data_IF_147789530979
#
_entry.id   IF_147789530979
#
_cell.length_a   1.000
_cell.length_b   1.000
_cell.length_c   1.000
_cell.angle_alpha   90.00
_cell.angle_beta   90.00
_cell.angle_gamma   90.00
#
_symmetry.space_group_name_H-M   'P 1'
#
loop_
_entity.id
_entity.type
_entity.pdbx_description
1 polymer ?
#
# COMPACT_ATOMS: atom_id res chain seq x y z
N UNK A 1 5.51 -9.38 -0.13
CA UNK A 1 4.98 -10.14 -1.41
C UNK A 1 5.34 -11.27 -1.72
N UNK A 2 6.75 -12.07 -0.93
CA UNK A 2 7.19 -13.53 -1.45
C UNK A 2 6.10 -14.29 -1.16
N UNK A 3 5.80 -14.07 0.77
CA UNK A 3 5.02 -14.84 0.67
C UNK A 3 3.62 -15.13 0.83
N UNK A 4 2.68 -14.07 -0.19
CA UNK A 4 1.66 -14.19 -1.04
C UNK A 4 1.78 -14.99 -2.40
N UNK A 5 2.68 -14.56 -2.98
CA UNK A 5 3.20 -15.63 -4.42
C UNK A 5 3.03 -17.13 -3.87
N UNK A 6 3.65 -17.85 -2.83
CA UNK A 6 3.89 -18.50 -1.75
C UNK A 6 2.31 -19.09 -1.70
N UNK A 7 1.55 -18.61 -1.54
CA UNK A 7 0.23 -18.86 -1.18
C UNK A 7 -0.95 -19.19 -2.45
N UNK A 8 -0.84 -18.30 -3.61
CA UNK A 8 -1.55 -18.31 -4.72
C UNK A 8 -2.18 -19.87 -4.65
N UNK A 9 -3.28 -19.52 -5.01
CA UNK A 9 -4.24 -20.86 -5.11
C UNK A 9 -4.17 -21.76 -7.07
N UNK A 10 -2.83 -22.63 -6.01
CA UNK A 10 -2.79 -23.63 -7.34
C UNK A 10 -4.06 -24.20 -7.82
N UNK A 11 -3.82 -24.17 -9.46
CA UNK A 11 -5.54 -24.75 -9.92
C UNK A 11 -4.87 -26.59 -9.58
N UNK A 12 -5.69 -27.39 -9.80
CA UNK A 12 -6.38 -28.88 -8.94
C UNK A 12 -5.39 -29.44 -10.50
N UNK A 13 -4.55 -29.85 -9.76
CA UNK A 13 -3.56 -31.05 -10.42
C UNK A 13 -3.38 -32.30 -10.12
N UNK A 14 -4.56 -33.18 -11.14
CA UNK A 14 -4.76 -34.67 -10.34
C UNK A 14 -5.16 -35.55 -11.78
N UNK A 15 -5.01 -36.76 -11.80
CA UNK A 15 -5.15 -37.60 -12.66
C UNK A 15 -6.93 -37.65 -12.71
N UNK A 16 -7.37 -37.30 -13.71
CA UNK A 16 -8.93 -37.33 -13.83
C UNK A 16 -9.31 -35.43 -14.22
N UNK A 17 -8.61 -34.71 -13.87
CA UNK A 17 -8.85 -33.23 -13.98
C UNK A 17 -7.25 -32.72 -14.45
N UNK A 18 -7.31 -32.73 -15.75
CA UNK A 18 -6.46 -32.40 -16.61
C UNK A 18 -7.43 -30.81 -16.85
N UNK A 19 -7.53 -30.00 -15.77
CA UNK A 19 -7.34 -28.52 -16.57
C UNK A 19 -6.51 -28.28 -17.67
N UNK A 20 -7.18 -27.93 -19.15
CA UNK A 20 -6.15 -27.58 -19.87
C UNK A 20 -5.57 -25.91 -20.02
N UNK A 21 -4.81 -25.62 -20.73
CA UNK A 21 -4.33 -24.33 -20.51
C UNK A 21 -5.36 -23.50 -20.93
N UNK A 22 -6.38 -23.44 -21.33
CA UNK A 22 -7.28 -22.59 -21.57
C UNK A 22 -8.88 -22.72 -20.23
N UNK A 23 -8.30 -23.64 -18.82
CA UNK A 23 -9.66 -23.20 -18.26
C UNK A 23 -9.62 -22.37 -17.42
N UNK A 24 -10.44 -21.46 -17.05
CA UNK A 24 -10.98 -20.20 -16.04
C UNK A 24 -9.80 -20.50 -15.03
N UNK A 25 -9.80 -21.57 -14.34
CA UNK A 25 -9.10 -21.80 -13.05
C UNK A 25 -7.46 -21.51 -13.43
N UNK A 26 -7.11 -22.12 -14.49
CA UNK A 26 -5.74 -21.79 -15.00
C UNK A 26 -5.43 -20.32 -15.26
N UNK A 27 -6.29 -19.75 -16.15
CA UNK A 27 -6.18 -18.58 -16.40
C UNK A 27 -6.21 -17.48 -15.43
N UNK A 28 -7.15 -17.54 -14.11
CA UNK A 28 -7.18 -16.67 -12.84
C UNK A 28 -5.53 -17.25 -12.23
N UNK A 29 -4.99 -18.09 -12.00
CA UNK A 29 -3.73 -18.39 -11.67
C UNK A 29 -2.99 -17.55 -12.45
N UNK A 30 -2.50 -17.74 -13.35
CA UNK A 30 -1.43 -17.00 -14.64
C UNK A 30 -1.71 -15.43 -14.43
N UNK A 31 -3.13 -15.29 -14.32
CA UNK A 31 -3.41 -13.25 -14.10
C UNK A 31 -2.92 -12.81 -12.70
N UNK A 32 -3.03 -13.97 -11.38
CA UNK A 32 -2.95 -13.78 -10.34
C UNK A 32 -0.89 -13.31 -10.26
N UNK A 33 -0.63 -14.67 -10.79
CA UNK A 33 1.05 -14.30 -10.85
C UNK A 33 1.47 -12.88 -11.64
N UNK A 34 0.96 -12.46 -12.68
CA UNK A 34 0.90 -11.31 -13.60
C UNK A 34 0.73 -9.90 -12.81
N UNK A 35 -0.14 -10.24 -12.19
CA UNK A 35 -0.26 -9.23 -11.65
C UNK A 35 0.09 -8.39 -10.16
N UNK A 36 0.50 -10.33 -9.45
CA UNK A 36 1.59 -9.87 -8.36
C UNK A 36 3.04 -9.14 -8.80
N UNK A 37 3.31 -9.83 -10.12
CA UNK A 37 4.80 -9.60 -10.87
C UNK A 37 4.58 -7.69 -11.18
N UNK A 38 3.53 -7.59 -11.49
CA UNK A 38 3.37 -5.88 -11.93
C UNK A 38 3.69 -5.11 -10.62
N UNK A 39 2.83 -5.70 -9.41
CA UNK A 39 2.60 -5.25 -7.90
C UNK A 39 4.03 -4.83 -7.56
N UNK A 40 4.80 -5.96 -7.55
CA UNK A 40 6.14 -5.95 -7.47
C UNK A 40 7.33 -4.67 -8.09
N UNK A 41 7.42 -5.02 -9.13
CA UNK A 41 7.59 -4.15 -10.32
C UNK A 41 7.19 -2.46 -9.60
N UNK A 42 6.14 -2.08 -9.47
CA UNK A 42 5.55 -0.93 -9.23
C UNK A 42 6.11 -0.40 -7.87
N UNK A 43 6.26 -1.57 -6.47
CA UNK A 43 6.60 -0.96 -5.70
C UNK A 43 8.33 -0.47 -5.60
N UNK A 44 8.88 -1.24 -6.35
CA UNK A 44 10.26 -1.16 -6.45
C UNK A 44 10.20 0.27 -7.34
N UNK A 45 9.84 0.71 -8.36
CA UNK A 45 9.74 2.32 -9.25
C UNK A 45 9.43 3.05 -8.25
N UNK A 46 8.50 2.37 -7.18
CA UNK A 46 8.11 3.69 -6.27
C UNK A 46 9.27 4.07 -5.09
N UNK A 47 10.26 3.46 -4.23
CA UNK A 47 11.05 2.92 -3.99
C UNK A 47 12.08 3.83 -4.36
N UNK A 48 12.37 3.82 -5.39
CA UNK A 48 13.38 4.34 -6.37
C UNK A 48 13.30 6.23 -6.31
N UNK A 49 11.73 6.27 -6.75
CA UNK A 49 11.27 7.64 -6.59
C UNK A 49 11.27 8.48 -5.60
N UNK A 50 11.08 7.73 -3.82
CA UNK A 50 11.34 8.10 -3.00
C UNK A 50 12.40 8.64 -2.55
N UNK A 51 13.20 7.65 -2.96
CA UNK A 51 14.81 8.06 -2.54
C UNK A 51 15.40 8.92 -3.31
N UNK A 52 15.27 8.92 -4.86
CA UNK A 52 15.45 10.37 -5.42
C UNK A 52 14.81 11.51 -4.65
N UNK A 53 13.97 11.42 -4.83
CA UNK A 53 12.79 12.59 -4.42
C UNK A 53 13.80 13.16 -3.00
N UNK A 54 13.82 12.79 -1.95
CA UNK A 54 14.79 12.77 -1.17
C UNK A 54 15.90 13.90 -0.84
N UNK A 55 17.09 13.11 -1.81
CA UNK A 55 17.81 13.03 -2.44
C UNK A 55 17.93 14.61 -2.67
N UNK A 56 16.91 14.98 -3.84
CA UNK A 56 16.83 16.22 -4.57
C UNK A 56 16.32 16.98 -3.55
N UNK A 57 15.61 16.80 -2.53
CA UNK A 57 15.28 17.86 -1.16
C UNK A 57 16.18 17.84 -0.50
N UNK A 58 17.18 16.78 -0.68
CA UNK A 58 18.41 17.19 0.51
C UNK A 58 17.66 16.35 1.98
N UNK A 59 16.87 15.50 1.89
CA UNK A 59 16.89 14.65 3.34
C UNK A 59 17.44 13.33 3.04
N UNK A 60 17.50 13.48 3.94
CA UNK A 60 18.35 11.64 4.17
C UNK A 60 17.69 10.73 5.08
N UNK A 61 17.43 9.70 4.32
CA UNK A 61 16.28 8.44 4.74
C UNK A 61 16.73 7.57 5.49
N UNK A 62 18.35 7.52 5.92
CA UNK A 62 18.97 6.46 6.96
C UNK A 62 19.09 7.02 8.34
N UNK A 63 18.35 8.90 8.33
CA UNK A 63 19.08 8.70 9.58
C UNK A 63 17.78 8.26 10.63
N UNK A 64 18.15 7.34 11.65
CA UNK A 64 17.21 7.32 12.51
C UNK A 64 16.86 7.97 13.67
N UNK A 65 15.80 8.19 14.61
CA UNK A 65 15.11 8.46 15.60
C UNK A 65 15.85 9.94 16.19
N UNK A 66 15.81 11.16 15.96
CA UNK A 66 16.75 12.03 16.71
C UNK A 66 17.48 11.28 17.95
N UNK A 67 18.64 11.37 18.01
CA UNK A 67 19.15 10.87 19.10
C UNK A 67 19.19 12.28 20.31
N UNK A 68 18.52 11.69 21.26
CA UNK A 68 18.18 12.73 22.56
C UNK A 68 19.66 13.49 22.47
N UNK A 69 20.16 14.58 22.63
CA UNK A 69 21.19 15.58 22.66
C UNK A 69 21.30 15.72 24.20
N UNK A 70 22.43 14.92 24.31
CA UNK A 70 23.31 15.16 25.82
C UNK A 70 23.73 16.64 25.54
N UNK A 71 23.57 17.29 26.99
CA UNK A 71 24.09 18.57 27.10
C UNK A 71 25.66 18.39 27.73
N UNK A 72 26.39 18.83 27.46
CA UNK A 72 27.43 18.71 27.91
C UNK A 72 27.57 18.87 29.31
N UNK A 73 26.67 19.14 30.29
CA UNK A 73 26.53 18.77 31.82
C UNK A 73 25.59 17.96 32.33
N UNK A 74 25.40 16.72 31.20
CA UNK A 74 25.20 15.92 31.65
C UNK A 74 23.31 15.69 31.85
N UNK A 75 22.76 16.59 31.35
CA UNK A 75 21.41 17.13 31.27
C UNK A 75 21.01 16.39 30.50
N UNK A 76 19.96 15.10 30.19
CA UNK A 76 19.32 15.34 29.22
C UNK A 76 18.20 16.20 28.74
N UNK A 77 18.41 16.91 27.31
CA UNK A 77 17.54 17.62 26.86
C UNK A 77 16.21 16.81 26.26
N UNK A 78 15.33 16.95 27.58
CA UNK A 78 14.06 16.21 26.75
C UNK A 78 13.62 17.62 25.40
N UNK A 79 14.37 17.03 24.33
CA UNK A 79 13.98 17.95 23.32
C UNK A 79 12.70 17.35 23.15
N UNK A 80 11.11 18.68 23.16
CA UNK A 80 10.23 18.54 23.37
C UNK A 80 9.60 17.48 21.77
N UNK A 81 9.06 16.43 22.31
CA UNK A 81 8.24 15.60 21.80
C UNK A 81 7.87 16.07 20.57
N UNK A 82 8.78 16.10 19.53
CA UNK A 82 8.54 16.33 17.65
C UNK A 82 8.26 15.23 17.81
N UNK A 83 6.94 15.13 17.38
CA UNK A 83 5.90 13.79 16.63
C UNK A 83 6.91 13.95 15.46
N UNK A 84 7.22 12.25 15.28
CA UNK A 84 8.02 11.93 14.54
C UNK A 84 7.31 11.40 13.28
N UNK A 85 6.71 12.68 12.86
CA UNK A 85 5.37 12.70 11.31
C UNK A 85 6.11 12.14 10.51
N UNK A 86 5.28 10.96 10.01
CA UNK A 86 5.67 10.06 9.09
C UNK A 86 6.97 8.94 8.97
N UNK A 87 7.79 9.32 10.34
CA UNK A 87 8.76 8.48 10.58
C UNK A 87 8.70 6.83 10.53
N UNK A 88 9.41 5.83 10.21
CA UNK A 88 8.75 4.27 10.56
C UNK A 88 8.93 4.09 11.78
N UNK A 89 9.13 4.58 12.85
CA UNK A 89 9.20 4.54 14.26
C UNK A 89 8.39 5.76 14.98
N UNK A 90 7.40 6.03 14.16
CA UNK A 90 5.70 6.80 14.84
C UNK A 90 5.32 5.87 14.78
N UNK A 91 4.22 5.79 16.27
CA UNK A 91 3.48 4.49 16.57
C UNK A 91 2.75 4.40 15.35
N UNK A 92 1.64 5.68 15.01
CA UNK A 92 1.23 4.99 13.64
C UNK A 92 1.30 4.26 12.21
N UNK A 93 2.75 4.88 12.37
CA UNK A 93 3.56 3.93 10.71
C UNK A 93 4.03 2.72 11.39
N UNK A 94 4.36 2.20 12.81
CA UNK A 94 5.07 1.11 13.43
C UNK A 94 3.48 0.37 13.19
N UNK A 95 2.63 0.38 13.56
CA UNK A 95 1.48 0.00 13.73
C UNK A 95 1.04 -0.27 12.31
N UNK A 96 0.88 0.68 11.46
CA UNK A 96 1.19 0.24 10.05
C UNK A 96 1.89 -1.23 9.33
N UNK A 97 3.03 -1.03 9.84
CA UNK A 97 4.28 -1.92 9.06
C UNK A 97 3.52 -3.02 10.01
N UNK A 98 3.52 -3.03 11.37
CA UNK A 98 3.43 -4.36 11.82
C UNK A 98 2.27 -5.20 11.25
N UNK A 99 1.26 -4.49 11.04
CA UNK A 99 -0.04 -4.61 10.39
C UNK A 99 0.20 -5.46 9.12
N UNK A 100 0.75 -5.17 8.56
CA UNK A 100 1.17 -5.40 7.29
C UNK A 100 1.95 -6.82 7.05
N UNK A 101 3.11 -6.39 7.73
CA UNK A 101 3.91 -7.84 8.45
C UNK A 101 2.97 -9.23 9.14
N UNK A 102 2.32 -8.75 10.12
CA UNK A 102 1.12 -10.11 10.12
C UNK A 102 0.70 -10.49 8.92
N UNK A 103 -0.63 -9.48 8.57
CA UNK A 103 -0.71 -10.30 7.27
C UNK A 103 -0.35 -10.91 6.17
N UNK A 104 0.34 -10.32 5.94
CA UNK A 104 1.81 -11.29 4.99
C UNK A 104 1.80 -12.71 5.45
N UNK A 105 2.89 -12.88 6.55
CA UNK A 105 3.08 -13.66 7.17
C UNK A 105 1.61 -14.90 7.60
N UNK A 106 0.49 -14.38 8.13
CA UNK A 106 -0.45 -14.68 9.09
C UNK A 106 -1.48 -15.33 8.26
N UNK A 107 -1.84 -14.03 7.12
CA UNK A 107 -3.07 -14.25 6.67
C UNK A 107 -3.26 -14.79 5.52
N UNK A 108 -4.27 -15.42 5.06
CA UNK A 108 -4.49 -16.35 3.60
C UNK A 108 -4.55 -15.46 2.79
N UNK A 109 -4.00 -16.07 1.78
CA UNK A 109 -4.52 -15.17 -0.19
C UNK A 109 -5.26 -14.07 -0.01
N UNK A 110 -6.39 -14.58 0.31
CA UNK A 110 -7.44 -13.32 -0.25
C UNK A 110 -6.99 -12.29 1.19
N UNK A 111 -6.76 -12.66 1.82
CA UNK A 111 -6.77 -11.81 2.95
C UNK A 111 -5.40 -10.37 2.62
N UNK A 112 -5.03 -11.27 2.30
CA UNK A 112 -3.48 -10.50 1.51
C UNK A 112 -3.34 -9.63 0.38
N UNK A 113 -4.28 -10.17 -0.52
CA UNK A 113 -4.97 -9.47 -2.07
C UNK A 113 -5.72 -8.08 -1.35
N UNK A 114 -6.14 -8.46 -0.28
CA UNK A 114 -7.43 -7.78 0.35
C UNK A 114 -6.89 -6.40 1.04
N UNK A 115 -5.56 -6.89 1.42
CA UNK A 115 -4.92 -5.92 2.17
C UNK A 115 -3.75 -5.05 0.88
N UNK A 116 -3.61 -5.48 -0.09
CA UNK A 116 -2.93 -5.04 -0.79
C UNK A 116 -4.07 -3.72 -1.87
N UNK A 117 -5.19 -4.56 -2.39
CA UNK A 117 -6.15 -3.66 -2.86
C UNK A 117 -6.32 -2.29 -2.14
N UNK A 118 -6.82 -2.66 -0.46
CA UNK A 118 -7.27 -1.56 0.76
C UNK A 118 -6.02 -0.52 0.42
N UNK A 119 -5.05 -0.80 0.47
CA UNK A 119 -3.69 0.20 0.32
C UNK A 119 -3.94 0.88 -1.05
N UNK A 120 -3.71 0.32 -1.68
CA UNK A 120 -3.77 1.25 -3.24
C UNK A 120 -5.51 1.90 -3.63
N UNK A 121 -6.66 1.18 -3.15
CA UNK A 121 -7.87 1.81 -3.42
C UNK A 121 -7.75 3.40 -2.49
N UNK A 122 -7.91 3.89 -1.34
CA UNK A 122 -7.90 4.62 -0.28
C UNK A 122 -6.83 5.69 -1.01
N UNK A 123 -5.72 5.66 -1.60
CA UNK A 123 -4.75 6.59 -2.40
C UNK A 123 -5.65 7.23 -3.44
N UNK A 124 -6.15 6.09 -4.37
CA UNK A 124 -7.03 6.84 -5.63
C UNK A 124 -8.30 7.40 -5.29
N UNK A 125 -8.75 7.17 -3.90
CA UNK A 125 -9.91 7.66 -3.37
C UNK A 125 -9.90 9.42 -2.96
N UNK A 126 -8.30 9.39 -2.37
CA UNK A 126 -8.16 10.88 -1.66
C UNK A 126 -8.68 12.23 -2.56
N UNK A 127 -8.28 12.05 -3.83
CA UNK A 127 -8.19 12.98 -4.64
C UNK A 127 -10.23 13.71 -5.14
N UNK A 128 -10.93 12.74 -4.61
CA UNK A 128 -12.09 12.36 -5.00
C UNK A 128 -12.75 13.11 -3.46
N UNK A 129 -12.33 13.37 -2.68
CA UNK A 129 -13.03 13.35 -1.40
C UNK A 129 -12.15 14.65 -0.94
N UNK A 130 -11.16 15.49 -1.85
CA UNK A 130 -11.17 16.98 -1.51
C UNK A 130 -11.95 17.67 -1.73
N UNK A 131 -13.30 18.32 -0.46
CA UNK A 131 -14.01 19.67 -1.37
C UNK A 131 -13.12 20.86 -2.36
N UNK A 132 -13.55 21.12 -4.17
CA UNK A 132 -13.01 21.83 -4.52
C UNK A 132 -13.19 23.45 -4.07
N UNK A 133 -13.23 23.46 -2.59
CA UNK A 133 -13.19 24.93 -2.13
C UNK A 133 -11.66 24.86 -1.00
N UNK A 134 -11.00 24.15 -0.90
CA UNK A 134 -9.71 23.92 -0.55
C UNK A 134 -9.05 23.74 -1.95
N UNK A 135 -8.35 24.65 -2.12
CA UNK A 135 -7.28 24.80 -3.39
C UNK A 135 -6.11 24.40 -2.32
N UNK A 136 -5.55 23.83 -1.73
CA UNK A 136 -4.31 23.70 -0.41
C UNK A 136 -3.27 24.98 -1.72
N UNK A 137 -3.17 26.17 -1.09
CA UNK A 137 -1.90 26.72 -1.00
C UNK A 137 -0.89 25.76 -0.78
N UNK A 138 -0.17 24.85 -1.55
CA UNK A 138 0.98 24.01 -1.74
C UNK A 138 0.52 22.93 -0.08
N UNK A 139 -0.30 22.30 0.06
CA UNK A 139 -0.09 21.32 0.95
C UNK A 139 1.02 19.76 -0.02
N UNK A 140 2.06 20.10 0.39
CA UNK A 140 2.94 19.39 -0.26
C UNK A 140 2.88 17.65 0.09
N UNK A 141 2.01 17.35 -0.80
CA UNK A 141 1.75 15.86 -0.53
C UNK A 141 1.66 15.09 -1.72
N UNK A 142 3.87 15.33 -1.93
CA UNK A 142 4.22 14.95 -3.02
C UNK A 142 4.51 13.45 -3.47
N UNK A 143 4.42 12.39 -1.99
CA UNK A 143 4.57 11.28 -2.09
C UNK A 143 3.97 10.32 -2.71
N UNK A 144 2.79 10.79 -3.02
CA UNK A 144 1.40 9.76 -3.37
C UNK A 144 1.06 9.87 -4.52
N UNK A 145 1.00 11.50 -5.65
CA UNK A 145 0.06 11.62 -6.66
C UNK A 145 0.90 12.19 -7.84
N UNK A 146 0.86 11.64 -8.63
CA UNK A 146 1.21 12.30 -10.09
C UNK A 146 1.13 13.91 -10.03
N UNK A 147 2.35 14.48 -10.27
CA UNK A 147 2.64 15.79 -10.48
C UNK A 147 1.98 16.62 -11.73
N UNK A 148 1.02 17.55 -11.44
CA UNK A 148 1.14 18.14 -12.58
C UNK A 148 2.27 18.65 -13.54
N UNK A 149 2.47 18.35 -14.77
CA UNK A 149 3.26 18.74 -15.68
C UNK A 149 4.23 20.11 -15.49
N UNK A 150 5.40 20.47 -15.38
CA UNK A 150 5.74 21.33 -14.77
C UNK A 150 7.28 21.99 -14.31
N UNK A 151 8.20 20.66 -14.80
CA UNK A 151 9.23 20.49 -14.16
C UNK A 151 10.00 20.31 -15.59
N UNK A 152 10.83 20.37 -16.27
CA UNK A 152 11.34 19.70 -17.49
C UNK A 152 12.24 18.60 -17.53
N UNK A 153 12.83 18.74 -16.01
CA UNK A 153 13.72 17.15 -15.81
C UNK A 153 13.89 16.09 -15.28
N UNK A 154 12.84 14.88 -15.55
CA UNK A 154 13.08 13.62 -14.68
C UNK A 154 12.16 12.80 -15.96
N UNK A 155 12.81 12.05 -16.80
CA UNK A 155 12.43 10.82 -17.17
C UNK A 155 11.49 9.97 -16.26
N UNK A 156 10.22 9.59 -16.60
CA UNK A 156 9.40 8.59 -16.51
C UNK A 156 9.80 7.67 -15.26
N UNK A 157 9.46 8.03 -14.25
CA UNK A 157 9.39 6.69 -13.01
C UNK A 157 8.53 6.88 -11.88
N UNK A 158 7.15 7.39 -12.09
CA UNK A 158 5.89 7.59 -11.48
C UNK A 158 4.68 6.74 -12.83
N UNK A 159 4.19 5.72 -12.17
CA UNK A 159 2.67 5.69 -12.26
C UNK A 159 1.94 6.73 -12.84
N UNK A 160 1.43 6.95 -14.09
CA UNK A 160 0.46 8.48 -14.07
C UNK A 160 -0.64 7.71 -12.74
N UNK A 161 -1.33 8.63 -13.02
CA UNK A 161 -2.92 8.94 -12.50
C UNK A 161 -3.91 8.01 -12.87
N UNK A 162 -3.64 7.23 -14.31
CA UNK A 162 -4.61 7.03 -15.18
C UNK A 162 -3.54 5.38 -14.88
N UNK A 163 -2.79 4.90 -15.15
CA UNK A 163 -2.19 3.49 -14.84
C UNK A 163 -1.83 3.14 -13.27
N UNK A 164 -1.92 3.92 -12.25
CA UNK A 164 -2.37 3.65 -10.81
C UNK A 164 -4.23 3.52 -10.76
N UNK A 165 -4.76 3.91 -11.30
CA UNK A 165 -6.03 3.55 -10.51
C UNK A 165 -6.23 2.73 -12.04
N UNK A 166 -6.17 2.03 -13.24
CA UNK A 166 -6.14 1.31 -13.75
C UNK A 166 -5.49 -0.32 -12.66
N UNK A 167 -4.30 0.06 -12.43
CA UNK A 167 -3.37 -1.08 -11.45
C UNK A 167 -4.50 -2.19 -10.30
N UNK A 168 -5.56 -0.38 -10.17
CA UNK A 168 -6.29 -0.69 -8.43
C UNK A 168 -7.37 -1.42 -9.03
N UNK A 169 -8.26 -1.23 -10.36
CA UNK A 169 -9.14 -2.12 -10.60
C UNK A 169 -9.02 -2.95 -11.26
N UNK A 170 -7.78 -3.81 -11.32
CA UNK A 170 -7.41 -4.66 -12.03
C UNK A 170 -7.19 -5.48 -10.20
N UNK A 171 -7.01 -5.23 -9.28
CA UNK A 171 -6.69 -5.72 -8.21
C UNK A 171 -8.17 -5.96 -7.58
N UNK A 172 -9.06 -5.22 -8.11
CA UNK A 172 -10.56 -5.17 -7.34
C UNK A 172 -11.12 -6.51 -8.28
N UNK A 173 -10.84 -6.21 -10.06
CA UNK A 173 -11.40 -7.41 -10.43
C UNK A 173 -11.20 -9.28 -10.00
N UNK A 174 -9.27 -8.92 -9.60
CA UNK A 174 -9.00 -10.09 -9.15
C UNK A 174 -9.50 -10.44 -7.70
N UNK A 175 -9.67 -9.55 -7.01
CA UNK A 175 -10.17 -10.39 -5.88
C UNK A 175 -11.67 -10.88 -6.35
N UNK A 176 -12.82 -9.92 -6.79
CA UNK A 176 -13.79 -10.78 -7.30
C UNK A 176 -14.28 -11.48 -7.66
N UNK A 177 -13.03 -12.04 -8.66
CA UNK A 177 -12.75 -13.25 -9.03
C UNK A 177 -12.57 -14.68 -8.48
N UNK A 178 -12.40 -14.48 -7.02
CA UNK A 178 -11.80 -15.48 -5.86
C UNK A 178 -13.86 -15.55 -5.33
N UNK A 179 -14.34 -14.81 -5.44
CA UNK A 179 -15.96 -15.08 -5.05
C UNK A 179 -16.62 -15.97 -6.01
N UNK A 180 -18.49 -15.97 -5.20
CA UNK A 180 -18.95 -17.06 -6.19
C UNK A 180 -19.60 -16.18 -6.98
N UNK A 181 -19.43 -16.50 -8.27
CA UNK A 181 -19.74 -15.83 -9.65
C UNK A 181 -19.11 -14.26 -9.74
N UNK A 182 -17.82 -14.55 -9.07
CA UNK A 182 -17.50 -13.00 -9.66
C UNK A 182 -17.12 -12.08 -8.84
N UNK A 183 -17.98 -12.25 -7.65
CA UNK A 183 -18.33 -11.19 -6.57
C UNK A 183 -17.87 -11.72 -5.30
N UNK A 184 -16.55 -10.94 -4.63
CA UNK A 184 -16.22 -11.15 -3.53
C UNK A 184 -16.93 -11.63 -2.46
N UNK A 185 -18.39 -10.38 -2.19
CA UNK A 185 -19.11 -10.58 -0.77
C UNK A 185 -20.16 -12.36 -1.15
N UNK A 186 -20.01 -13.07 -1.92
CA UNK A 186 -20.28 -14.17 -2.25
C UNK A 186 -19.47 -15.44 -1.70
N UNK A 187 -18.50 -15.03 -1.24
CA UNK A 187 -17.56 -15.86 -0.20
C UNK A 187 -18.44 -16.42 0.93
N UNK A 188 -17.56 -18.34 1.51
CA UNK A 188 -18.18 -18.31 2.67
C UNK A 188 -18.17 -17.21 4.33
N UNK A 189 -19.06 -17.38 4.82
CA UNK A 189 -19.03 -16.19 5.63
C UNK A 189 -18.13 -15.92 6.52
N UNK A 190 -17.36 -16.99 6.97
CA UNK A 190 -15.86 -16.90 8.05
C UNK A 190 -15.40 -16.27 6.86
N UNK A 191 -14.52 -16.91 5.53
CA UNK A 191 -14.08 -15.77 5.23
C UNK A 191 -14.32 -14.13 4.75
N UNK A 192 -15.26 -14.35 4.26
CA UNK A 192 -16.08 -12.99 4.17
C UNK A 192 -15.37 -11.76 5.41
N UNK A 193 -16.26 -12.25 6.25
CA UNK A 193 -15.78 -11.12 7.63
C UNK A 193 -14.24 -11.15 7.79
N UNK A 194 -13.51 -12.26 7.36
CA UNK A 194 -11.54 -12.25 7.44
C UNK A 194 -11.77 -11.05 6.48
N UNK A 195 -12.14 -10.91 5.49
CA UNK A 195 -11.73 -10.20 4.59
C UNK A 195 -12.14 -9.22 4.75
N UNK A 196 -13.45 -8.42 5.31
CA UNK A 196 -13.95 -7.43 5.74
C UNK A 196 -13.06 -6.89 7.02
N UNK A 197 -12.52 -7.45 7.72
CA UNK A 197 -11.92 -7.44 8.92
C UNK A 197 -10.61 -6.24 8.36
N UNK A 198 -9.83 -7.33 7.66
CA UNK A 198 -8.97 -6.38 6.74
C UNK A 198 -9.11 -4.87 6.46
N UNK A 199 -9.62 -5.30 5.13
CA UNK A 199 -10.38 -3.69 5.09
C UNK A 199 -10.46 -2.81 6.06
N UNK A 200 -11.42 -3.15 7.25
CA UNK A 200 -11.85 -2.49 8.20
C UNK A 200 -10.26 -1.25 8.93
N UNK A 201 -9.59 -2.52 9.13
CA UNK A 201 -8.26 -2.20 10.00
C UNK A 201 -7.53 -1.07 9.03
N UNK A 202 -7.39 -1.84 7.71
CA UNK A 202 -6.30 -0.71 6.88
C UNK A 202 -7.11 0.71 6.61
N UNK A 203 -8.67 0.92 6.52
CA UNK A 203 -9.06 1.89 6.95
C UNK A 203 -9.09 2.76 7.83
N UNK A 204 -8.66 2.16 9.13
CA UNK A 204 -8.69 2.84 10.86
C UNK A 204 -6.98 3.14 10.74
N UNK A 205 -6.32 2.17 9.95
CA UNK A 205 -4.50 2.82 9.83
C UNK A 205 -4.02 3.87 9.37
N UNK A 206 -4.94 4.13 8.07
CA UNK A 206 -4.68 4.68 7.31
C UNK A 206 -5.18 6.03 7.85
N UNK A 207 -6.49 6.47 8.45
CA UNK A 207 -6.98 7.15 8.80
C UNK A 207 -6.03 8.15 10.22
N UNK A 208 -5.33 7.15 10.78
CA UNK A 208 -4.14 7.52 12.02
C UNK A 208 -3.11 8.11 11.49
N UNK A 209 -2.43 7.32 9.98
CA UNK A 209 -1.88 7.87 9.41
C UNK A 209 -1.74 9.02 8.78
N UNK A 210 -3.03 9.67 8.04
CA UNK A 210 -3.22 11.15 8.24
C UNK A 210 -3.16 12.00 8.57
N UNK A 211 -3.90 11.32 10.50
CA UNK A 211 -3.90 12.00 11.74
C UNK A 211 -2.54 12.95 12.01
N UNK A 212 -1.61 11.99 12.36
CA UNK A 212 -0.74 12.45 12.59
C UNK A 212 0.37 12.95 11.54
N UNK A 213 0.11 12.96 10.44
CA UNK A 213 0.41 13.74 9.42
C UNK A 213 0.32 15.19 8.96
N UNK A 214 -0.52 15.23 9.85
CA UNK A 214 -1.25 16.54 9.65
C UNK A 214 -0.70 17.69 10.68
N UNK A 215 -0.42 17.01 11.94
CA UNK A 215 0.46 17.70 13.34
C UNK A 215 -0.99 17.69 14.18
N UNK A 216 -0.63 18.31 14.91
CA UNK A 216 -1.60 19.06 16.23
C UNK A 216 -1.41 20.24 15.93
N UNK A 217 -2.75 20.87 15.06
CA UNK A 217 -2.84 22.59 15.18
C UNK A 217 -2.88 22.98 16.40
#
# INVERSE_FOLDING_TARGET
>A
MGSMLSKVPLPPTGVGHHLGPNADKSGRYMRTVEVMGDAISNAIREAKFVEKTAADAGFDLSVGPPRPSTKPDGTQQQQGTTALSFHPLAPETDAYLNYMSRVAHTGTFLEQLTLLWAMEIVLTLLPRLVPSRLQPRQIHLHLLHPIPIGSPHTPHQQLSAAEFASFVEILGDLLDGYGGSGDITRLDSDMLARVQGVWRQVVNLEKGFWEAGRGTM
#
